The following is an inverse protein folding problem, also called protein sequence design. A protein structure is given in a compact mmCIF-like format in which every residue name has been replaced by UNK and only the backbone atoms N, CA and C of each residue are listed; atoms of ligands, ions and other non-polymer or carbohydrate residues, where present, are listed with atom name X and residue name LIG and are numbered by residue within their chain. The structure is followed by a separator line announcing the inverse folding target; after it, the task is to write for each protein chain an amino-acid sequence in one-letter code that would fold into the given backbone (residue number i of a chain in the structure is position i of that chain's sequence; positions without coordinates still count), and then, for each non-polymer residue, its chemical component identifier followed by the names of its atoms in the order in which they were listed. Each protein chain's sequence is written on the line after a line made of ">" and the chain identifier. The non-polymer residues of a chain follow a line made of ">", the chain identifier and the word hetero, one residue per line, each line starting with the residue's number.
data_IF_353208198491
#
_entry.id   IF_353208198491
#
_cell.length_a   1.000
_cell.length_b   1.000
_cell.length_c   1.000
_cell.angle_alpha   90.00
_cell.angle_beta   90.00
_cell.angle_gamma   90.00
#
_symmetry.space_group_name_H-M   'P 1'
#
loop_
_entity.id
_entity.type
_entity.pdbx_description
1 polymer ?
#
# COMPACT_ATOMS: atom_id res chain seq x y z
N UNK A 1 12.57 3.29 -3.65
CA UNK A 1 12.18 2.51 -4.60
C UNK A 1 10.90 3.24 -5.62
N UNK A 2 9.91 3.79 -4.88
CA UNK A 2 8.84 4.53 -5.79
C UNK A 2 9.41 5.26 -6.66
N UNK A 3 10.34 6.50 -6.51
CA UNK A 3 11.15 7.15 -7.41
C UNK A 3 12.02 6.67 -8.62
N UNK A 4 12.64 5.52 -8.29
CA UNK A 4 13.44 4.71 -9.24
C UNK A 4 12.39 3.83 -10.07
N UNK A 5 11.32 3.43 -10.14
CA UNK A 5 10.32 2.88 -10.59
C UNK A 5 9.42 3.81 -11.10
N UNK A 6 9.71 5.26 -10.80
CA UNK A 6 8.71 5.79 -11.47
C UNK A 6 7.75 6.06 -12.65
N UNK A 7 8.41 5.05 -13.63
CA UNK A 7 7.70 5.02 -14.99
C UNK A 7 6.52 4.13 -14.45
N UNK A 8 6.57 3.32 -13.96
CA UNK A 8 5.62 2.24 -13.62
C UNK A 8 4.61 2.89 -12.73
N UNK A 9 5.03 3.60 -11.55
CA UNK A 9 4.26 4.35 -10.78
C UNK A 9 3.46 5.40 -11.10
N UNK A 10 3.95 5.90 -12.40
CA UNK A 10 3.45 7.41 -12.88
C UNK A 10 2.25 7.43 -13.68
N UNK A 11 1.88 6.23 -13.74
CA UNK A 11 0.06 5.59 -13.74
C UNK A 11 -0.45 5.34 -12.96
N UNK A 12 -0.18 5.10 -11.72
CA UNK A 12 -1.00 5.07 -10.38
C UNK A 12 -1.17 5.96 -9.87
N UNK A 13 -0.49 7.07 -10.30
CA UNK A 13 -0.62 8.41 -9.38
C UNK A 13 -1.87 9.35 -9.60
N UNK A 14 -2.86 9.15 -9.31
CA UNK A 14 -4.15 9.37 -9.56
C UNK A 14 -4.40 11.11 -9.84
N UNK A 15 -2.99 12.34 -8.91
CA UNK A 15 -3.62 12.85 -9.12
C UNK A 15 -3.34 14.51 -10.22
N UNK A 16 -2.64 13.49 -11.34
CA UNK A 16 -1.80 14.64 -12.48
C UNK A 16 -0.45 15.23 -11.62
N UNK A 17 -0.06 14.23 -10.62
CA UNK A 17 0.80 14.79 -10.35
C UNK A 17 2.29 13.92 -10.66
N UNK A 18 3.55 14.01 -10.45
CA UNK A 18 4.45 13.53 -10.87
C UNK A 18 4.98 12.59 -9.77
N UNK A 19 5.33 11.05 -9.68
CA UNK A 19 5.71 10.64 -8.47
C UNK A 19 6.74 10.83 -7.73
N UNK A 20 7.43 12.03 -8.49
CA UNK A 20 8.48 12.73 -7.25
C UNK A 20 7.02 13.79 -6.00
N UNK A 21 6.76 14.32 -6.65
CA UNK A 21 5.65 15.46 -6.17
C UNK A 21 4.61 14.27 -5.10
N UNK A 22 4.24 13.44 -5.53
CA UNK A 22 3.45 12.08 -4.67
C UNK A 22 4.41 12.01 -3.62
N UNK A 23 5.59 11.48 -3.84
CA UNK A 23 6.64 11.39 -2.71
C UNK A 23 6.69 12.05 -1.57
N UNK A 24 7.30 13.58 -2.16
CA UNK A 24 7.00 14.82 -1.47
C UNK A 24 5.69 15.45 -0.07
N UNK A 25 4.50 14.64 -0.87
CA UNK A 25 3.49 14.96 -0.48
C UNK A 25 2.61 13.96 0.29
N UNK A 26 2.57 12.59 0.36
CA UNK A 26 2.19 11.72 0.69
C UNK A 26 2.98 10.66 1.56
N UNK A 27 4.22 10.68 1.14
CA UNK A 27 5.26 9.20 1.36
C UNK A 27 6.54 9.78 2.62
N UNK A 28 7.13 10.86 2.07
CA UNK A 28 7.93 11.53 3.24
C UNK A 28 7.45 12.45 4.15
N UNK A 29 6.70 12.74 4.32
CA UNK A 29 5.85 13.70 5.67
C UNK A 29 5.47 12.27 6.50
N UNK A 30 5.70 12.49 7.88
CA UNK A 30 5.58 12.30 9.11
C UNK A 30 3.63 12.12 8.92
N UNK A 31 3.04 11.43 9.53
CA UNK A 31 1.87 11.33 9.92
C UNK A 31 0.63 11.23 9.13
N UNK A 32 1.35 10.70 7.42
CA UNK A 32 0.68 10.64 6.09
C UNK A 32 -0.31 9.71 6.51
N UNK A 33 -1.57 9.19 5.85
CA UNK A 33 -2.44 7.79 5.64
C UNK A 33 -1.62 7.16 4.61
N UNK A 34 -1.58 5.98 4.86
CA UNK A 34 -0.49 5.10 3.80
C UNK A 34 -1.95 4.30 3.36
N UNK A 35 -1.80 3.97 1.47
CA UNK A 35 -2.94 3.15 0.73
C UNK A 35 -1.91 2.09 0.05
N UNK A 36 -2.69 1.32 -0.28
CA UNK A 36 -2.42 0.08 -1.64
C UNK A 36 -1.34 0.00 -2.49
N UNK A 37 -0.30 1.45 -2.63
CA UNK A 37 0.70 1.43 -3.35
C UNK A 37 1.75 2.15 -2.67
N UNK A 38 1.64 2.54 -1.26
CA UNK A 38 2.38 2.37 -0.57
C UNK A 38 2.87 1.10 -0.12
N UNK A 39 1.65 0.07 0.20
CA UNK A 39 2.15 -1.54 0.78
C UNK A 39 3.03 -1.82 -0.58
N UNK A 40 2.09 -1.83 -1.77
CA UNK A 40 2.56 -2.80 -2.76
C UNK A 40 4.06 -2.05 -3.20
N UNK A 41 4.51 -0.63 -2.90
CA UNK A 41 5.90 -0.39 -2.97
C UNK A 41 6.49 -1.22 -2.04
N UNK A 42 6.32 -1.36 -0.74
CA UNK A 42 6.88 -1.60 0.32
C UNK A 42 7.15 -3.00 -0.07
N UNK A 43 6.13 -4.26 0.16
CA UNK A 43 6.37 -5.36 -0.59
C UNK A 43 7.73 -5.45 -1.73
N UNK A 44 7.16 -4.78 -2.94
CA UNK A 44 8.66 -4.71 -4.03
C UNK A 44 9.79 -4.69 -3.60
N UNK A 45 9.84 -3.55 -2.80
CA UNK A 45 10.52 -2.72 -2.30
C UNK A 45 11.61 -3.80 -1.77
N UNK A 46 11.18 -4.49 -0.28
CA UNK A 46 11.70 -5.62 0.53
C UNK A 46 11.63 -7.30 -0.38
N UNK A 47 11.06 -6.97 -1.07
CA UNK A 47 11.14 -8.29 -1.73
C UNK A 47 10.22 -9.68 -1.00
N UNK A 48 8.98 -9.09 0.18
CA UNK A 48 7.99 -9.51 0.61
C UNK A 48 7.14 -9.49 0.26
N UNK A 49 6.08 -10.83 0.52
CA UNK A 49 4.86 -10.74 0.26
C UNK A 49 3.98 -10.54 1.60
N UNK A 50 3.35 -9.50 1.72
CA UNK A 50 2.31 -8.83 2.68
C UNK A 50 1.02 -9.28 2.34
N UNK A 51 0.08 -9.88 3.60
CA UNK A 51 -1.59 -9.75 3.61
C UNK A 51 -2.13 -8.82 3.76
N UNK A 52 -2.90 -7.87 3.97
CA UNK A 52 -3.43 -6.96 4.38
C UNK A 52 -4.81 -7.17 3.99
N UNK A 53 -5.53 -7.33 5.55
CA UNK A 53 -7.46 -7.59 5.59
C UNK A 53 -8.02 -6.47 5.91
N UNK A 54 -8.94 -6.24 5.03
CA UNK A 54 -10.21 -5.44 5.18
C UNK A 54 -10.83 -5.26 5.90
N UNK A 55 -11.35 -4.92 7.11
CA UNK A 55 -12.13 -4.79 7.97
C UNK A 55 -12.88 -3.45 7.87
N UNK A 56 -13.81 -3.63 6.60
CA UNK A 56 -14.63 -2.17 6.70
C UNK A 56 -16.11 -2.38 7.78
N UNK A 57 -16.48 -1.66 7.88
CA UNK A 57 -17.91 -1.83 8.77
C UNK A 57 -19.29 -3.46 7.96
N UNK A 58 -19.08 -4.10 7.76
CA UNK A 58 -19.47 -5.06 6.93
C UNK A 58 -20.43 -5.84 7.88
N UNK A 59 -21.99 -5.95 7.93
CA UNK A 59 -22.99 -6.14 8.58
C UNK A 59 -22.02 -7.85 9.24
N UNK A 60 -20.83 -8.89 8.67
CA UNK A 60 -21.17 -9.99 8.12
C UNK A 60 -19.68 -10.63 9.23
N UNK A 61 -18.69 -9.58 9.50
CA UNK A 61 -18.01 -9.90 10.39
C UNK A 61 -16.74 -10.86 9.78
N UNK A 62 -16.68 -10.78 8.17
CA UNK A 62 -16.02 -11.16 7.34
C UNK A 62 -14.97 -10.51 7.13
N UNK A 63 -13.17 -10.48 7.19
CA UNK A 63 -12.45 -9.77 6.67
C UNK A 63 -11.68 -10.03 4.94
N UNK A 64 -11.62 -9.14 4.44
CA UNK A 64 -11.58 -9.21 3.12
C UNK A 64 -9.80 -9.28 2.66
N UNK A 65 -9.28 -10.42 2.12
CA UNK A 65 -7.93 -10.55 2.09
C UNK A 65 -7.45 -10.32 1.08
N UNK A 66 -6.23 -9.39 1.17
CA UNK A 66 -5.39 -8.71 -0.08
C UNK A 66 -4.26 -9.21 0.24
N UNK A 67 -3.84 -9.88 -0.71
CA UNK A 67 -1.83 -10.30 -0.78
C UNK A 67 -1.25 -9.23 -1.83
N UNK A 68 -0.61 -8.90 -1.15
CA UNK A 68 0.40 -8.10 -2.18
C UNK A 68 1.58 -8.85 -2.69
N UNK A 69 2.29 -9.55 -3.86
CA UNK A 69 3.00 -9.97 -3.88
C UNK A 69 3.05 -11.74 -4.02
N UNK A 70 2.05 -11.99 -4.74
CA UNK A 70 0.70 -13.44 -4.91
C UNK A 70 1.95 -14.81 -5.04
N UNK A 71 3.29 -14.04 -5.44
CA UNK A 71 4.36 -15.42 -5.72
C UNK A 71 4.88 -16.04 -4.42
N UNK A 72 4.82 -15.90 -3.51
CA UNK A 72 4.87 -15.99 -2.02
C UNK A 72 4.08 -16.15 -1.20
N UNK A 73 4.24 -16.89 -0.36
CA UNK A 73 2.80 -16.93 1.26
C UNK A 73 3.81 -16.12 1.92
N UNK A 74 2.84 -15.32 2.24
CA UNK A 74 2.50 -13.70 3.06
C UNK A 74 3.07 -13.98 4.57
N UNK A 75 4.56 -12.58 4.87
CA UNK A 75 5.26 -13.55 5.74
C UNK A 75 4.78 -12.15 6.85
N UNK A 76 4.01 -11.60 6.04
CA UNK A 76 3.31 -9.86 7.22
C UNK A 76 1.79 -10.15 6.86
N UNK A 77 1.21 -9.77 7.77
CA UNK A 77 -0.05 -9.44 8.15
C UNK A 77 -0.51 -8.15 8.83
N UNK A 78 -1.46 -7.59 8.29
CA UNK A 78 -1.82 -6.52 7.92
C UNK A 78 -3.48 -6.24 8.29
N UNK A 79 -3.77 -5.44 9.45
CA UNK A 79 -5.35 -5.92 9.58
C UNK A 79 -5.17 -3.73 9.29
N UNK A 80 -6.16 -3.67 7.75
CA UNK A 80 -6.73 -2.13 7.92
C UNK A 80 -7.77 -2.23 8.50
N UNK A 81 -7.91 -1.29 9.11
CA UNK A 81 -9.48 -0.57 9.55
C UNK A 81 -9.51 0.89 8.99
N UNK A 82 -10.50 1.56 8.56
CA UNK A 82 -10.58 2.95 7.73
C UNK A 82 -10.01 4.24 9.11
N UNK A 83 -9.05 4.58 8.65
CA UNK A 83 -7.49 5.29 9.08
C UNK A 83 -6.84 4.76 10.05
N UNK A 84 -6.44 3.12 10.00
CA UNK A 84 -5.79 2.63 11.03
C UNK A 84 -5.14 1.55 10.46
N UNK A 85 -3.95 0.75 10.62
CA UNK A 85 -3.12 0.45 10.59
C UNK A 85 -2.93 -0.74 11.75
N UNK A 86 -3.05 -1.97 11.97
CA UNK A 86 -2.72 -2.62 13.36
C UNK A 86 -1.42 -4.39 12.87
#
# INVERSE_FOLDING_TARGET
>A
YLQQQSKFFEHLVESGQTVKEFCQQEVEPMCKESNHMHFFTLALALSLSIQGEYMDHGESGTTNPHVFLDSSEPKVYLLYLPGHYK
#
